data_IF_010069820729
#
_entry.id   IF_010069820729
#
_cell.length_a   1.000
_cell.length_b   1.000
_cell.length_c   1.000
_cell.angle_alpha   90.00
_cell.angle_beta   90.00
_cell.angle_gamma   90.00
#
_symmetry.space_group_name_H-M   'P 1'
#
loop_
_entity.id
_entity.type
_entity.pdbx_description
1 polymer ?
#
# COMPACT_ATOMS: atom_id res chain seq x y z
N UNK A 1 36.96 -20.28 -16.65
CA UNK A 1 36.09 -19.69 -15.47
C UNK A 1 35.32 -18.82 -16.09
N UNK A 2 34.06 -18.80 -16.56
CA UNK A 2 33.50 -18.13 -17.24
C UNK A 2 32.41 -17.26 -16.23
N UNK A 3 32.31 -16.29 -15.52
CA UNK A 3 31.43 -15.69 -14.82
C UNK A 3 29.85 -15.75 -15.16
N UNK A 4 29.21 -16.49 -14.51
CA UNK A 4 27.34 -16.81 -14.35
C UNK A 4 26.68 -15.63 -15.32
N UNK A 5 26.12 -16.07 -16.21
CA UNK A 5 25.30 -15.04 -16.96
C UNK A 5 24.27 -14.44 -15.60
N UNK A 6 24.29 -13.06 -15.64
CA UNK A 6 23.67 -12.41 -14.58
C UNK A 6 22.00 -12.49 -15.31
N UNK A 7 21.05 -12.59 -14.61
CA UNK A 7 19.71 -12.79 -14.89
C UNK A 7 19.32 -11.57 -15.67
N UNK A 8 19.03 -11.93 -16.81
CA UNK A 8 18.38 -10.66 -17.88
C UNK A 8 16.92 -10.15 -17.33
N UNK A 9 16.48 -9.82 -16.41
CA UNK A 9 15.75 -9.31 -16.43
C UNK A 9 15.15 -7.95 -17.51
N UNK A 10 14.66 -8.17 -18.23
CA UNK A 10 13.58 -7.31 -19.62
C UNK A 10 12.85 -7.26 -18.71
N UNK A 11 12.87 -5.89 -17.77
CA UNK A 11 12.25 -5.57 -17.07
C UNK A 11 12.07 -3.83 -18.64
N UNK A 12 10.81 -3.97 -19.05
CA UNK A 12 10.90 -2.37 -20.12
C UNK A 12 11.74 -1.03 -19.13
N UNK A 13 12.74 -1.22 -19.01
CA UNK A 13 13.66 0.10 -19.15
C UNK A 13 14.03 0.95 -20.25
N UNK A 14 13.94 2.30 -20.07
CA UNK A 14 14.27 3.25 -20.90
C UNK A 14 15.68 2.53 -20.96
N UNK A 15 15.74 2.66 -22.33
CA UNK A 15 17.23 1.60 -23.09
C UNK A 15 18.48 3.08 -22.90
N UNK A 16 19.75 3.17 -22.44
CA UNK A 16 20.52 3.89 -22.56
C UNK A 16 20.41 4.80 -23.87
N UNK A 17 19.54 5.66 -23.43
CA UNK A 17 19.21 7.07 -24.63
C UNK A 17 20.13 7.73 -24.43
N UNK A 18 20.62 8.99 -25.40
CA UNK A 18 21.10 10.09 -25.27
C UNK A 18 20.75 11.38 -25.11
N UNK A 19 19.03 10.94 -24.91
CA UNK A 19 17.95 12.21 -24.25
C UNK A 19 18.48 12.60 -22.56
N UNK A 20 18.33 13.86 -22.69
CA UNK A 20 18.54 13.60 -21.24
C UNK A 20 17.74 13.44 -19.99
N UNK A 21 16.43 13.47 -20.49
CA UNK A 21 14.99 13.04 -20.05
C UNK A 21 15.61 11.62 -19.16
N UNK A 22 15.91 10.82 -20.36
CA UNK A 22 15.63 9.05 -20.33
C UNK A 22 17.38 8.83 -19.11
N UNK A 23 18.33 9.84 -19.05
CA UNK A 23 19.18 9.61 -18.15
C UNK A 23 19.47 10.31 -16.74
N UNK A 24 18.10 11.03 -17.02
CA UNK A 24 17.67 11.73 -15.46
C UNK A 24 16.81 10.91 -14.41
N UNK A 25 16.14 10.04 -15.87
CA UNK A 25 14.97 8.71 -14.77
C UNK A 25 15.60 7.86 -14.78
N UNK A 26 17.03 7.19 -15.47
CA UNK A 26 17.81 6.15 -15.02
C UNK A 26 18.61 6.27 -13.67
N UNK A 27 18.91 7.39 -13.69
CA UNK A 27 20.39 8.16 -12.47
C UNK A 27 19.70 7.71 -11.27
N UNK A 28 18.27 8.30 -11.37
CA UNK A 28 17.39 8.36 -10.30
C UNK A 28 16.96 7.37 -9.88
N UNK A 29 16.20 6.53 -10.68
CA UNK A 29 16.19 4.84 -10.53
C UNK A 29 16.97 4.12 -9.86
N UNK A 30 18.27 4.28 -10.11
CA UNK A 30 19.55 3.77 -9.58
C UNK A 30 20.01 4.58 -8.43
N UNK A 31 19.76 5.53 -8.12
CA UNK A 31 20.32 5.92 -7.22
C UNK A 31 19.38 6.18 -5.39
N UNK A 32 18.45 6.46 -6.31
CA UNK A 32 17.08 6.89 -5.12
C UNK A 32 16.62 5.99 -4.59
N UNK A 33 16.23 4.89 -5.07
CA UNK A 33 15.12 3.81 -4.76
C UNK A 33 16.46 2.98 -4.44
N UNK A 34 15.76 2.57 -2.85
CA UNK A 34 16.72 1.25 -1.90
C UNK A 34 16.28 -0.29 -2.75
N UNK A 35 15.50 -0.45 -3.52
CA UNK A 35 15.32 -1.55 -4.33
C UNK A 35 15.33 -1.69 -5.81
N UNK A 36 15.28 -2.56 -7.01
CA UNK A 36 15.75 -2.64 -8.02
C UNK A 36 13.80 -3.33 -8.32
N UNK A 37 13.09 -1.88 -8.39
CA UNK A 37 12.14 -2.75 -8.05
C UNK A 37 11.37 -3.21 -9.84
N UNK A 38 10.53 -4.47 -9.86
CA UNK A 38 10.11 -4.56 -11.70
C UNK A 38 9.24 -3.68 -12.09
N UNK A 39 8.22 -2.91 -11.03
CA UNK A 39 6.97 -2.39 -12.16
C UNK A 39 6.87 -0.90 -11.06
N UNK A 40 6.21 0.16 -11.78
CA UNK A 40 5.95 1.36 -10.68
C UNK A 40 5.09 0.83 -9.67
N UNK A 41 3.65 0.12 -9.85
CA UNK A 41 2.95 -0.07 -8.35
C UNK A 41 3.30 -0.57 -7.79
N UNK A 42 4.63 -1.42 -7.50
CA UNK A 42 5.09 -1.92 -6.01
C UNK A 42 6.10 -1.48 -5.44
N UNK A 43 6.01 0.14 -6.01
CA UNK A 43 7.47 0.95 -5.09
C UNK A 43 6.39 1.21 -3.93
N UNK A 44 6.86 1.79 -2.82
CA UNK A 44 5.91 2.30 -1.73
C UNK A 44 5.68 3.48 -1.94
N UNK A 45 4.49 3.91 -1.67
CA UNK A 45 3.94 5.41 -1.79
C UNK A 45 4.97 6.47 -1.51
N UNK A 46 5.74 6.10 -0.31
CA UNK A 46 6.36 7.04 0.17
C UNK A 46 7.70 7.55 -0.78
N UNK A 47 7.97 6.32 -1.38
CA UNK A 47 9.35 5.94 -2.14
C UNK A 47 8.88 6.88 -3.47
N UNK A 48 7.78 6.15 -3.80
CA UNK A 48 7.72 6.83 -4.98
C UNK A 48 7.23 8.72 -5.06
N UNK A 49 6.50 9.16 -4.12
CA UNK A 49 6.15 10.68 -3.98
C UNK A 49 7.50 11.17 -3.49
N UNK A 50 8.50 10.63 -2.73
CA UNK A 50 9.80 11.22 -2.92
C UNK A 50 10.78 11.34 -4.14
N UNK A 51 10.50 10.32 -4.44
CA UNK A 51 11.37 10.23 -6.17
C UNK A 51 11.05 11.33 -6.83
N UNK A 52 9.98 11.37 -7.17
CA UNK A 52 8.89 12.24 -8.17
C UNK A 52 8.81 13.68 -7.88
N UNK A 53 9.06 13.90 -6.10
CA UNK A 53 9.51 15.48 -5.61
C UNK A 53 11.17 15.69 -5.96
N UNK A 54 11.68 14.79 -6.09
CA UNK A 54 12.92 15.26 -6.38
C UNK A 54 13.21 15.21 -7.71
N UNK A 55 12.64 14.12 -8.65
CA UNK A 55 13.04 14.32 -9.84
C UNK A 55 12.16 15.94 -10.74
N UNK A 56 11.29 16.43 -9.99
CA UNK A 56 10.52 17.60 -10.55
C UNK A 56 11.35 18.96 -10.26
N UNK A 57 12.17 19.05 -8.56
CA UNK A 57 13.68 19.76 -8.02
C UNK A 57 14.72 20.04 -9.68
N UNK A 58 15.00 18.31 -10.18
CA UNK A 58 15.76 18.46 -11.08
C UNK A 58 15.45 18.88 -12.04
N UNK A 59 14.13 18.93 -12.28
CA UNK A 59 13.92 19.50 -13.60
C UNK A 59 13.49 21.35 -13.83
N UNK A 60 13.58 21.40 -13.00
CA UNK A 60 13.13 22.98 -12.32
C UNK A 60 14.46 23.90 -12.52
N UNK A 61 14.21 25.17 -13.04
CA UNK A 61 15.06 26.13 -13.38
C UNK A 61 15.43 26.94 -12.38
N UNK A 62 16.57 26.70 -11.31
CA UNK A 62 17.01 27.95 -10.64
C UNK A 62 16.92 28.95 -10.67
N UNK A 63 17.19 30.01 -11.53
CA UNK A 63 17.03 31.27 -11.86
C UNK A 63 15.63 31.20 -11.76
N UNK A 64 14.38 30.50 -12.42
CA UNK A 64 13.04 30.79 -12.53
C UNK A 64 12.14 30.00 -11.67
N UNK A 65 12.36 28.86 -11.04
CA UNK A 65 11.68 28.49 -9.58
C UNK A 65 10.61 27.76 -10.72
N UNK A 66 10.54 27.59 -11.95
CA UNK A 66 9.89 26.60 -13.12
C UNK A 66 10.54 25.65 -13.74
N UNK A 67 9.90 24.65 -14.19
CA UNK A 67 10.15 23.54 -15.12
C UNK A 67 9.64 24.04 -16.69
N UNK A 68 10.88 24.41 -17.70
CA UNK A 68 10.44 24.73 -18.70
C UNK A 68 9.85 23.50 -19.62
N UNK A 69 10.58 22.11 -19.84
CA UNK A 69 10.24 21.31 -20.07
C UNK A 69 8.82 21.31 -20.30
N UNK A 70 7.85 21.21 -20.89
CA UNK A 70 6.62 21.21 -21.11
C UNK A 70 5.67 19.72 -20.99
N UNK A 71 6.90 18.89 -21.82
CA UNK A 71 6.49 17.38 -21.16
C UNK A 71 6.71 16.98 -20.00
N UNK A 72 7.74 17.75 -18.98
CA UNK A 72 8.33 17.16 -17.83
C UNK A 72 7.26 17.57 -16.58
N UNK A 73 6.72 19.21 -17.65
CA UNK A 73 5.56 19.57 -16.69
C UNK A 73 4.44 19.04 -16.73
N UNK A 74 4.17 18.82 -17.57
CA UNK A 74 2.79 17.88 -17.76
C UNK A 74 2.68 16.54 -17.14
N UNK A 75 3.85 15.87 -17.26
CA UNK A 75 3.87 14.93 -16.35
C UNK A 75 4.21 14.90 -14.76
N UNK A 76 4.25 15.94 -14.21
CA UNK A 76 4.81 16.36 -12.49
C UNK A 76 3.02 16.86 -12.16
N UNK A 77 2.76 17.66 -13.70
CA UNK A 77 1.02 18.08 -12.56
C UNK A 77 0.08 16.94 -12.90
N UNK A 78 0.18 15.90 -13.68
CA UNK A 78 -0.82 14.70 -14.01
C UNK A 78 -0.54 14.00 -12.15
N UNK A 79 1.01 13.80 -12.06
CA UNK A 79 1.36 12.70 -10.83
C UNK A 79 1.15 14.01 -9.68
N UNK A 80 0.88 15.50 -9.50
CA UNK A 80 1.05 15.82 -8.09
C UNK A 80 -0.97 15.59 -8.04
N UNK A 81 -1.55 15.90 -9.31
CA UNK A 81 -2.92 15.38 -8.93
C UNK A 81 -3.86 14.09 -8.73
N UNK A 82 -2.33 13.14 -8.44
CA UNK A 82 -2.89 11.65 -8.48
C UNK A 82 -2.40 11.63 -7.09
N UNK A 83 -1.37 12.63 -6.36
CA UNK A 83 -0.81 12.45 -5.07
C UNK A 83 -2.15 13.03 -4.08
N UNK A 84 -3.03 14.07 -4.55
CA UNK A 84 -3.41 14.74 -3.80
C UNK A 84 -4.91 13.96 -3.80
N UNK A 85 -5.41 13.34 -5.06
CA UNK A 85 -6.04 12.56 -5.06
C UNK A 85 -6.56 11.07 -4.11
N UNK A 86 -5.12 11.18 -3.37
CA UNK A 86 -5.18 9.70 -2.98
C UNK A 86 -4.83 10.33 -1.32
N UNK A 87 -4.24 11.26 -1.21
CA UNK A 87 -4.21 12.12 0.24
C UNK A 87 -5.17 12.38 0.91
N UNK A 88 -6.60 12.67 0.01
CA UNK A 88 -7.90 13.25 0.64
C UNK A 88 -8.60 11.65 1.38
N UNK A 89 -8.19 10.73 1.07
CA UNK A 89 -9.13 9.54 1.95
C UNK A 89 -9.02 9.49 3.35
N UNK A 90 -7.71 10.07 3.54
CA UNK A 90 -7.25 9.64 5.00
C UNK A 90 -7.80 10.94 5.77
N UNK A 91 -8.35 11.69 5.77
CA UNK A 91 -8.33 12.81 7.10
C UNK A 91 -9.97 13.55 6.68
N UNK A 92 -10.98 13.38 7.63
CA UNK A 92 -12.09 14.23 8.41
C UNK A 92 -12.23 13.29 9.07
N UNK A 93 -12.35 13.60 10.39
CA UNK A 93 -12.67 13.28 11.54
C UNK A 93 -14.16 13.73 11.69
N UNK A 94 -15.31 13.48 11.83
CA UNK A 94 -16.43 13.88 12.85
C UNK A 94 -17.82 14.24 11.52
N UNK A 95 -19.11 13.01 11.99
CA UNK A 95 -20.22 13.64 11.76
C UNK A 95 -20.94 14.32 10.88
N UNK A 96 -20.86 13.11 9.68
CA UNK A 96 -21.67 13.30 8.84
C UNK A 96 -22.70 11.77 8.52
N UNK A 97 -23.63 11.25 8.71
CA UNK A 97 -24.59 10.47 8.34
C UNK A 97 -24.55 11.21 6.72
N UNK A 98 -24.03 10.81 6.28
CA UNK A 98 -23.69 10.98 4.42
C UNK A 98 -24.10 9.33 3.96
N UNK A 99 -24.70 8.65 3.56
CA UNK A 99 -24.71 7.37 3.13
C UNK A 99 -23.36 6.59 1.69
N UNK A 100 -22.79 6.07 2.38
CA UNK A 100 -21.48 5.60 2.26
C UNK A 100 -22.63 4.63 1.02
N UNK A 101 -22.61 5.04 -0.39
CA UNK A 101 -23.05 3.97 -1.33
C UNK A 101 -21.41 3.37 -2.19
N UNK A 102 -20.30 2.99 -1.31
CA UNK A 102 -19.81 2.34 -1.83
C UNK A 102 -20.13 1.21 -2.78
N UNK A 103 -20.51 1.66 -4.30
CA UNK A 103 -21.16 0.65 -4.93
C UNK A 103 -19.99 -0.10 -5.47
N UNK A 104 -20.19 -1.60 -5.11
CA UNK A 104 -18.70 -2.41 -5.94
C UNK A 104 -19.00 -2.38 -7.05
N UNK A 105 -17.79 -2.59 -7.83
CA UNK A 105 -17.54 -2.72 -9.47
C UNK A 105 -18.34 -2.99 -10.27
N UNK A 106 -18.70 -4.11 -9.54
CA UNK A 106 -19.97 -5.02 -10.27
C UNK A 106 -21.41 -4.24 -10.64
N UNK A 107 -21.44 -3.48 -9.03
CA UNK A 107 -23.13 -2.96 -9.35
C UNK A 107 -22.53 -1.61 -10.18
N UNK A 108 -21.72 -0.94 -10.46
CA UNK A 108 -21.31 -0.01 -11.16
C UNK A 108 -21.42 -0.53 -13.06
N UNK A 109 -20.49 -1.72 -12.93
CA UNK A 109 -20.89 -1.89 -14.40
C UNK A 109 -22.49 -2.44 -14.69
N UNK A 110 -23.48 -2.89 -13.94
CA UNK A 110 -24.99 -3.10 -13.96
C UNK A 110 -25.46 -1.94 -14.64
N UNK A 111 -25.32 -0.40 -13.44
CA UNK A 111 -25.97 0.17 -13.44
C UNK A 111 -25.72 0.86 -14.97
N UNK A 112 -24.65 0.65 -15.50
CA UNK A 112 -23.73 0.95 -17.23
C UNK A 112 -24.64 0.10 -17.92
N UNK A 113 -24.45 -0.77 -17.74
CA UNK A 113 -25.16 -1.67 -18.77
C UNK A 113 -26.73 -1.58 -18.74
N UNK A 114 -27.43 -0.62 -17.92
CA UNK A 114 -29.13 -0.99 -17.98
C UNK A 114 -29.62 0.79 -18.57
N UNK A 115 -28.39 1.35 -18.44
CA UNK A 115 -28.60 2.71 -18.71
C UNK A 115 -28.27 2.82 -20.29
N UNK A 116 -26.93 2.01 -21.08
CA UNK A 116 -26.59 2.33 -22.14
C UNK A 116 -27.91 1.35 -23.54
N UNK A 117 -28.22 2.33 -24.11
CA UNK A 117 -29.46 1.83 -25.49
C UNK A 117 -28.34 0.69 -26.05
N UNK A 118 -29.23 -0.25 -26.21
CA UNK A 118 -28.63 -1.42 -27.12
C UNK A 118 -29.14 -1.46 -28.73
N UNK A 119 -28.36 -1.52 -29.60
CA UNK A 119 -28.83 -1.64 -30.60
C UNK A 119 -29.63 -2.91 -31.38
N UNK A 120 -29.75 -3.43 -32.33
CA UNK A 120 -30.41 -4.45 -32.55
C UNK A 120 -29.39 -5.57 -32.59
N UNK A 121 -29.19 -6.62 -32.25
CA UNK A 121 -28.67 -7.85 -32.04
C UNK A 121 -27.44 -7.78 -30.41
N UNK A 122 -27.86 -6.63 -29.94
CA UNK A 122 -27.65 -6.94 -28.21
C UNK A 122 -26.73 -6.26 -27.84
N UNK A 123 -25.94 -5.29 -28.71
CA UNK A 123 -24.40 -4.70 -28.33
C UNK A 123 -24.75 -3.18 -27.95
N UNK A 124 -24.17 -2.93 -26.94
CA UNK A 124 -24.65 -1.41 -26.08
C UNK A 124 -23.21 -0.85 -26.92
N UNK A 125 -24.26 0.61 -27.27
CA UNK A 125 -23.20 1.65 -27.91
C UNK A 125 -22.03 2.06 -27.18
N UNK A 126 -20.87 2.20 -27.65
CA UNK A 126 -19.96 2.92 -27.76
C UNK A 126 -19.10 1.79 -26.37
N UNK A 127 -19.96 0.90 -25.74
CA UNK A 127 -19.04 -0.30 -24.83
C UNK A 127 -18.66 -1.29 -25.68
N UNK A 128 -17.22 -1.72 -25.02
CA UNK A 128 -17.07 -3.59 -25.76
C UNK A 128 -17.36 -4.43 -25.16
N UNK A 129 -17.34 -5.46 -25.64
CA UNK A 129 -18.24 -7.22 -25.07
C UNK A 129 -17.48 -7.18 -23.70
N UNK A 130 -18.36 -7.82 -22.62
CA UNK A 130 -18.26 -8.22 -21.22
C UNK A 130 -17.29 -9.74 -21.64
N UNK A 131 -16.32 -9.78 -21.03
CA UNK A 131 -15.14 -10.51 -20.98
C UNK A 131 -15.35 -12.34 -20.88
N UNK A 132 -17.05 -12.22 -20.54
CA UNK A 132 -17.54 -13.77 -19.98
C UNK A 132 -18.66 -14.32 -21.53
N UNK A 133 -18.50 -12.72 -22.56
CA UNK A 133 -19.22 -13.65 -23.75
C UNK A 133 -18.12 -13.81 -24.54
N UNK A 134 -17.52 -14.15 -24.70
CA UNK A 134 -16.46 -14.43 -25.50
C UNK A 134 -16.91 -15.64 -25.78
N UNK A 135 -17.22 -16.70 -26.68
CA UNK A 135 -16.89 -18.53 -26.74
C UNK A 135 -15.63 -18.42 -26.88
N UNK A 136 -15.75 -19.36 -25.31
CA UNK A 136 -14.36 -20.09 -25.07
C UNK A 136 -13.88 -20.61 -26.23
N UNK A 137 -12.93 -20.23 -27.86
CA UNK A 137 -12.37 -20.65 -28.16
C UNK A 137 -10.76 -21.51 -27.47
N UNK A 138 -10.99 -22.24 -27.53
CA UNK A 138 -10.05 -23.48 -27.40
C UNK A 138 -8.14 -23.14 -28.05
N UNK A 139 -7.92 -22.89 -27.37
CA UNK A 139 -6.21 -23.25 -27.36
C UNK A 139 -5.19 -21.61 -27.53
N UNK A 140 -4.94 -21.48 -25.84
CA UNK A 140 -3.95 -21.05 -25.70
C UNK A 140 -3.77 -21.29 -24.29
N UNK A 141 -3.32 -22.67 -24.01
CA UNK A 141 -3.17 -22.59 -22.07
C UNK A 141 -1.49 -22.05 -22.62
N UNK A 142 -1.20 -20.60 -22.19
CA UNK A 142 0.00 -20.23 -21.96
C UNK A 142 1.23 -21.40 -21.23
N UNK A 143 1.82 -21.61 -21.73
CA UNK A 143 2.53 -23.20 -20.90
C UNK A 143 3.24 -22.21 -19.56
N UNK A 144 2.47 -22.41 -18.11
CA UNK A 144 2.77 -21.78 -17.38
C UNK A 144 4.39 -22.86 -17.36
N UNK A 145 5.47 -22.40 -17.05
CA UNK A 145 6.98 -23.11 -16.67
C UNK A 145 7.11 -23.97 -15.28
N UNK A 146 6.80 -25.07 -15.34
CA UNK A 146 6.81 -25.96 -14.02
C UNK A 146 7.59 -25.32 -13.32
N UNK A 147 9.00 -25.01 -13.25
CA UNK A 147 9.71 -24.21 -12.03
C UNK A 147 9.27 -23.43 -11.43
N UNK A 148 8.63 -21.99 -12.48
CA UNK A 148 7.59 -21.18 -11.75
C UNK A 148 6.60 -21.20 -10.80
N UNK A 149 5.44 -22.30 -11.41
CA UNK A 149 4.54 -22.74 -10.78
C UNK A 149 4.65 -23.54 -9.26
N UNK A 150 6.29 -24.18 -8.85
CA UNK A 150 6.98 -24.30 -7.68
C UNK A 150 7.05 -23.42 -7.07
N UNK A 151 8.44 -22.90 -7.20
CA UNK A 151 8.24 -21.37 -6.51
C UNK A 151 7.29 -20.34 -6.05
N UNK A 152 6.30 -20.70 -6.87
CA UNK A 152 4.68 -20.23 -5.85
C UNK A 152 4.32 -20.60 -4.96
N UNK A 153 4.07 -21.90 -5.07
CA UNK A 153 3.22 -22.53 -4.57
C UNK A 153 4.47 -22.81 -2.83
N UNK A 154 5.86 -22.77 -2.79
CA UNK A 154 7.05 -22.82 -1.93
C UNK A 154 6.40 -21.37 -1.08
N UNK A 155 6.06 -20.40 -1.56
CA UNK A 155 5.84 -19.01 -1.26
C UNK A 155 5.02 -19.06 -0.48
N UNK A 156 3.52 -19.71 -1.49
CA UNK A 156 2.47 -19.32 -1.00
C UNK A 156 2.33 -20.62 0.64
N UNK A 157 3.17 -21.59 0.51
CA UNK A 157 3.11 -22.00 1.71
C UNK A 157 4.27 -21.57 2.94
N UNK A 158 5.39 -20.18 2.26
CA UNK A 158 5.95 -19.93 3.07
C UNK A 158 4.76 -18.72 4.02
N UNK A 159 4.04 -18.02 3.18
CA UNK A 159 3.00 -17.34 3.32
C UNK A 159 2.51 -17.28 4.29
N UNK A 160 1.63 -19.13 4.72
CA UNK A 160 0.99 -19.45 5.12
C UNK A 160 1.24 -19.69 6.68
N UNK A 161 3.03 -20.11 6.25
CA UNK A 161 3.62 -20.71 7.92
C UNK A 161 3.98 -18.60 8.61
N UNK A 162 4.05 -17.93 8.26
CA UNK A 162 4.18 -16.39 8.42
C UNK A 162 2.79 -15.87 9.02
N UNK A 163 1.75 -16.07 8.09
CA UNK A 163 0.29 -16.06 9.08
C UNK A 163 0.17 -16.63 10.03
N UNK A 164 0.65 -17.80 10.47
CA UNK A 164 -0.04 -18.59 11.60
C UNK A 164 1.66 -18.29 12.62
N UNK A 165 2.28 -17.85 12.17
CA UNK A 165 3.26 -16.90 13.37
C UNK A 165 2.48 -15.57 13.96
N UNK A 166 2.56 -14.71 12.85
CA UNK A 166 1.96 -13.79 13.14
C UNK A 166 0.63 -13.84 13.86
N UNK A 167 -0.46 -14.90 13.61
CA UNK A 167 -1.48 -15.10 14.48
C UNK A 167 -1.06 -15.34 15.99
N UNK A 168 0.05 -16.37 16.03
CA UNK A 168 0.46 -16.57 17.46
C UNK A 168 0.87 -15.55 18.41
N UNK A 169 2.00 -14.92 17.88
CA UNK A 169 2.48 -14.06 18.49
C UNK A 169 1.24 -12.63 18.88
N UNK A 170 0.42 -12.59 18.20
CA UNK A 170 -0.64 -11.57 18.47
C UNK A 170 -1.97 -12.10 19.61
N UNK A 171 -1.75 -13.89 19.92
CA UNK A 171 -2.01 -14.41 20.81
C UNK A 171 -1.66 -13.96 22.29
N UNK A 172 -0.45 -14.13 21.85
CA UNK A 172 0.73 -14.31 22.87
C UNK A 172 0.66 -12.77 23.89
N UNK A 173 0.70 -11.89 22.99
CA UNK A 173 0.59 -10.66 23.00
C UNK A 173 -0.90 -9.66 23.72
N UNK A 174 -1.79 -10.57 23.37
CA UNK A 174 -2.88 -10.50 24.23
C UNK A 174 -3.35 -11.15 25.48
N UNK A 175 -2.45 -12.30 25.57
CA UNK A 175 -2.54 -12.97 27.18
C UNK A 175 -1.62 -12.04 28.11
N UNK A 176 -0.17 -11.33 27.53
CA UNK A 176 0.62 -10.30 28.51
C UNK A 176 -0.13 -9.02 28.44
N UNK A 177 -0.95 -8.75 27.49
CA UNK A 177 -1.92 -7.39 27.73
C UNK A 177 -2.66 -7.81 29.13
N UNK A 178 -3.37 -8.62 29.52
CA UNK A 178 -4.23 -9.32 29.91
C UNK A 178 -3.62 -9.53 31.47
N UNK A 179 -2.17 -10.14 31.72
CA UNK A 179 -1.33 -10.50 32.65
C UNK A 179 -0.75 -9.04 33.56
N UNK A 180 -0.47 -8.24 32.58
CA UNK A 180 0.03 -7.04 32.72
C UNK A 180 -1.30 -6.01 33.28
N UNK A 181 -2.69 -6.16 33.20
CA UNK A 181 -3.79 -5.80 33.60
C UNK A 181 -3.85 -6.37 35.01
N UNK A 182 -4.09 -7.51 35.45
CA UNK A 182 -4.21 -8.25 36.50
C UNK A 182 -2.82 -7.53 37.46
N UNK A 183 -1.57 -7.87 37.27
CA UNK A 183 -0.73 -7.18 38.36
C UNK A 183 -0.83 -6.04 38.28
N UNK A 184 -1.58 -4.88 37.74
CA UNK A 184 -1.42 -3.53 37.89
C UNK A 184 -3.11 -3.14 39.05
N UNK A 185 -3.50 -4.38 38.92
CA UNK A 185 -4.97 -4.11 39.63
C UNK A 185 -4.52 -4.81 41.12
N UNK A 186 -3.81 -5.78 41.23
CA UNK A 186 -3.26 -6.06 42.62
C UNK A 186 -2.18 -5.42 43.24
N UNK A 187 -1.33 -4.60 42.48
CA UNK A 187 -0.59 -3.38 42.53
C UNK A 187 -0.91 -2.37 43.14
N UNK A 188 -2.85 -1.82 42.90
CA UNK A 188 -3.15 -1.08 42.98
C UNK A 188 -4.09 -1.58 44.76
N UNK A 189 -4.52 -2.52 44.52
CA UNK A 189 -5.37 -3.34 45.93
C UNK A 189 -4.04 -3.19 47.05
N UNK A 190 -3.31 -3.26 46.77
CA UNK A 190 -1.50 -3.58 47.91
C UNK A 190 -1.40 -1.99 48.36
N UNK A 191 -1.32 -0.97 47.35
CA UNK A 191 -1.04 0.49 47.73
C UNK A 191 -2.33 1.19 48.48
N UNK A 192 -3.49 0.34 48.05
CA UNK A 192 -4.87 1.02 48.84
C UNK A 192 -4.18 0.45 50.59
N UNK A 193 -4.37 -1.04 50.82
CA UNK A 193 -3.74 -1.66 51.65
C UNK A 193 -3.22 -0.94 52.23
N UNK A 194 -2.13 -0.52 52.10
CA UNK A 194 -0.93 0.11 52.74
C UNK A 194 -0.87 1.62 53.45
N UNK A 195 -2.23 2.19 52.31
CA UNK A 195 -2.19 3.87 52.76
C UNK A 195 -3.45 3.71 54.04
N UNK A 196 -4.13 2.56 54.25
CA UNK A 196 -5.41 2.50 55.23
C UNK A 196 -4.26 1.87 56.15
N UNK A 197 -3.18 1.20 56.55
CA UNK A 197 -2.18 0.84 57.46
C UNK A 197 -1.62 2.05 58.20
N UNK A 198 -1.26 2.79 57.33
CA UNK A 198 -0.05 4.45 57.47
C UNK A 198 -1.61 5.23 58.42
N UNK A 199 -2.80 5.21 57.97
CA UNK A 199 -3.95 6.13 57.89
C UNK A 199 -4.10 5.74 59.78
N UNK A 200 -4.24 4.41 59.84
CA UNK A 200 -4.46 3.76 61.66
C UNK A 200 -3.11 3.90 62.18
N UNK A 201 -1.90 4.15 62.17
CA UNK A 201 -1.04 4.72 62.42
C UNK A 201 -0.66 5.50 63.14
N UNK A 202 -1.55 6.45 61.87
CA UNK A 202 -1.53 8.66 62.19
C UNK A 202 -2.52 8.25 63.18
N UNK A 203 -3.53 7.82 63.29
CA UNK A 203 -4.68 7.55 64.17
C UNK A 203 -4.44 7.45 66.01
N UNK A 204 -3.68 6.40 65.50
CA UNK A 204 -3.03 5.79 67.38
C UNK A 204 -2.12 6.84 67.61
N UNK A 205 -1.20 7.49 66.84
CA UNK A 205 0.03 8.10 67.16
C UNK A 205 -0.98 9.67 67.74
N UNK A 206 -1.81 9.99 67.26
CA UNK A 206 -2.47 10.87 67.54
C UNK A 206 -3.16 11.10 68.87
N UNK A 207 -3.68 9.69 68.77
CA UNK A 207 -4.63 9.08 70.38
C UNK A 207 -3.77 8.93 71.45
N UNK A 208 -2.59 9.47 71.53
CA UNK A 208 -1.45 8.58 72.45
C UNK A 208 -0.79 10.00 73.07
N UNK A 209 -0.98 11.49 72.60
CA UNK A 209 -1.03 12.61 73.12
C UNK A 209 -1.80 13.39 73.57
#
# INVERSE_FOLDING_TARGET
MYPAPQPVFDVVRFTKSKNGISRSINQMMYSMLRFGYSKWSVIPFEERELWFRQFAVAHTNKKMGQIQDLVIKGVVDLVEAEIASQSQTLSDDGDSTGASTNLSLLQINEMVEKAVPKRKGGRLVGLARRASSYPASSSQALYADPMILEELHDKDERIGALEEQNTTILSENATIRSENATILADLASQKKFNAEIMQKLDRLMSSSS
#
